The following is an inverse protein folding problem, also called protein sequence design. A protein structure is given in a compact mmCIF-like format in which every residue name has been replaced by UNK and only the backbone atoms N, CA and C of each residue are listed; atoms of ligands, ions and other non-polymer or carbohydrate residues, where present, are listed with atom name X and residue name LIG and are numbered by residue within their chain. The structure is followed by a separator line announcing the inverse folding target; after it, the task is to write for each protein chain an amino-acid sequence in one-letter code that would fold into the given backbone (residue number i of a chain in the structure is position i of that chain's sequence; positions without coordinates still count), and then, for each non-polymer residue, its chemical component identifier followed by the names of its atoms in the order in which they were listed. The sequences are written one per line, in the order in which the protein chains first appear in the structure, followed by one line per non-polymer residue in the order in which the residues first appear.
data_IF_022113652044
#
_entry.id   IF_022113652044
#
_cell.length_a   1.000
_cell.length_b   1.000
_cell.length_c   1.000
_cell.angle_alpha   90.00
_cell.angle_beta   90.00
_cell.angle_gamma   90.00
#
_symmetry.space_group_name_H-M   'P 1'
#
loop_
_entity.id
_entity.type
_entity.pdbx_description
1 polymer ?
#
# COMPACT_ATOMS: atom_id res chain seq x y z
N UNK A 1 -29.68 -18.05 -2.96
CA UNK A 1 -30.56 -17.70 -3.01
C UNK A 1 -32.01 -19.19 -2.92
N UNK A 2 -31.21 -20.30 -2.47
CA UNK A 2 -32.17 -21.04 -1.59
C UNK A 2 -32.90 -21.24 -0.94
N UNK A 3 -32.47 -20.17 0.05
CA UNK A 3 -32.94 -19.74 1.01
C UNK A 3 -34.35 -18.82 0.99
N UNK A 4 -34.27 -17.84 0.22
CA UNK A 4 -35.03 -16.58 -0.08
C UNK A 4 -34.47 -15.42 0.64
N UNK A 5 -33.25 -15.53 0.99
CA UNK A 5 -32.36 -14.34 1.02
C UNK A 5 -31.75 -13.57 -0.17
N UNK A 6 -31.68 -12.33 0.07
CA UNK A 6 -31.41 -11.40 -0.99
C UNK A 6 -30.31 -10.75 -0.35
N UNK A 7 -29.09 -9.90 -0.67
CA UNK A 7 -28.27 -9.28 -0.48
C UNK A 7 -28.14 -8.19 -1.20
N UNK A 8 -28.18 -6.69 -0.53
CA UNK A 8 -27.62 -5.66 -1.27
C UNK A 8 -26.61 -5.59 -1.89
N UNK A 9 -26.13 -5.18 -3.03
CA UNK A 9 -25.33 -4.59 -4.01
C UNK A 9 -23.97 -4.18 -2.39
N UNK A 10 -22.92 -4.71 -2.54
CA UNK A 10 -21.83 -4.50 -2.04
C UNK A 10 -21.71 -5.33 -0.26
N UNK A 11 -22.78 -5.71 0.17
CA UNK A 11 -22.58 -6.95 1.17
C UNK A 11 -21.09 -7.77 1.17
N UNK A 12 -21.16 -8.45 0.14
CA UNK A 12 -19.77 -9.09 -0.27
C UNK A 12 -18.72 -8.44 -0.18
N UNK A 13 -18.63 -7.43 -1.11
CA UNK A 13 -16.99 -6.39 -0.78
C UNK A 13 -16.57 -5.91 0.88
N UNK A 14 -18.39 -5.36 1.40
CA UNK A 14 -17.74 -5.01 2.75
C UNK A 14 -17.58 -6.24 3.53
N UNK A 15 -17.61 -7.91 3.57
CA UNK A 15 -17.42 -8.39 4.20
C UNK A 15 -15.80 -9.31 4.06
N UNK A 16 -15.49 -8.68 2.70
CA UNK A 16 -14.17 -9.29 2.08
C UNK A 16 -13.03 -7.95 2.54
N UNK A 17 -13.62 -7.16 3.50
CA UNK A 17 -12.80 -5.89 3.95
C UNK A 17 -12.44 -6.25 5.86
N UNK A 18 -13.32 -7.64 5.95
CA UNK A 18 -13.09 -7.73 7.42
C UNK A 18 -12.17 -9.50 7.47
N UNK A 19 -11.95 -10.09 6.40
CA UNK A 19 -11.72 -11.24 6.18
C UNK A 19 -11.17 -11.76 4.78
N UNK A 20 -10.01 -12.43 4.80
CA UNK A 20 -9.48 -12.89 3.34
C UNK A 20 -9.47 -14.30 3.45
N UNK A 21 -10.14 -15.23 4.50
CA UNK A 21 -10.34 -16.43 4.82
C UNK A 21 -11.83 -16.77 4.72
N UNK A 22 -12.05 -17.25 3.67
CA UNK A 22 -13.80 -17.97 3.26
C UNK A 22 -14.37 -18.21 4.12
N UNK A 23 -14.02 -18.86 5.27
CA UNK A 23 -14.68 -19.86 5.97
C UNK A 23 -15.06 -18.71 7.23
N UNK A 24 -14.22 -17.53 7.60
CA UNK A 24 -14.45 -16.37 8.48
C UNK A 24 -15.40 -15.21 7.34
N UNK A 25 -15.26 -15.17 6.56
CA UNK A 25 -16.45 -14.39 5.41
C UNK A 25 -18.22 -15.14 5.92
N UNK A 26 -18.15 -16.74 5.76
CA UNK A 26 -19.04 -17.59 5.70
C UNK A 26 -19.53 -17.15 7.05
N UNK A 27 -19.06 -17.31 7.85
CA UNK A 27 -19.17 -16.81 9.79
C UNK A 27 -20.36 -15.20 9.78
N UNK A 28 -19.28 -14.78 8.96
CA UNK A 28 -19.78 -13.24 9.33
C UNK A 28 -20.77 -12.81 8.75
N UNK A 29 -21.26 -13.62 7.18
CA UNK A 29 -22.34 -13.48 6.91
C UNK A 29 -23.51 -14.42 7.18
N UNK A 30 -23.35 -15.66 7.96
CA UNK A 30 -24.26 -16.17 8.93
C UNK A 30 -24.98 -15.72 10.27
N UNK A 31 -23.67 -14.46 10.87
CA UNK A 31 -23.87 -13.92 12.03
C UNK A 31 -24.77 -12.42 11.32
N UNK A 32 -24.33 -12.17 9.97
CA UNK A 32 -25.49 -11.14 9.58
C UNK A 32 -27.13 -11.91 9.45
N UNK A 33 -27.07 -12.55 9.19
CA UNK A 33 -28.19 -13.33 9.01
C UNK A 33 -28.79 -13.44 9.70
N UNK A 34 -28.55 -14.24 11.14
CA UNK A 34 -29.02 -13.99 12.22
C UNK A 34 -29.31 -13.00 12.97
N UNK A 35 -29.00 -12.26 12.20
CA UNK A 35 -29.02 -10.62 13.04
C UNK A 35 -30.49 -9.87 12.17
N UNK A 36 -30.37 -10.54 11.37
CA UNK A 36 -31.72 -9.91 10.47
C UNK A 36 -32.72 -10.79 10.57
N UNK A 37 -32.83 -11.76 10.47
CA UNK A 37 -33.63 -12.72 11.00
C UNK A 37 -34.26 -12.31 12.82
N UNK A 38 -33.13 -12.08 13.56
CA UNK A 38 -33.79 -11.45 15.04
C UNK A 38 -34.88 -10.00 14.92
N UNK A 39 -33.78 -9.31 13.88
CA UNK A 39 -34.71 -7.73 13.44
C UNK A 39 -36.24 -8.00 13.54
N UNK A 40 -36.10 -8.71 11.97
CA UNK A 40 -37.46 -8.96 11.40
C UNK A 40 -38.54 -9.75 12.10
N UNK A 41 -38.00 -10.57 12.93
CA UNK A 41 -38.89 -11.34 13.52
C UNK A 41 -39.42 -12.92 12.67
N UNK A 42 -39.20 -12.68 11.23
CA UNK A 42 -39.11 -13.80 10.28
C UNK A 42 -38.17 -14.25 9.62
N UNK A 43 -38.23 -15.77 9.34
CA UNK A 43 -37.59 -16.40 8.29
C UNK A 43 -37.84 -15.55 6.62
N UNK A 44 -38.45 -15.36 6.41
CA UNK A 44 -39.50 -15.10 4.78
C UNK A 44 -38.83 -13.55 5.04
N UNK A 45 -38.41 -13.76 3.23
CA UNK A 45 -37.20 -12.89 2.59
C UNK A 45 -36.80 -11.86 2.97
N UNK A 46 -35.29 -12.16 3.84
CA UNK A 46 -34.38 -11.84 4.65
C UNK A 46 -33.19 -11.02 3.53
N UNK A 47 -33.57 -9.81 4.07
CA UNK A 47 -31.90 -8.87 3.21
C UNK A 47 -30.76 -8.66 4.02
N UNK A 48 -30.14 -9.15 3.55
CA UNK A 48 -28.73 -9.14 3.86
C UNK A 48 -28.38 -7.19 3.74
N UNK A 49 -28.24 -6.13 4.43
CA UNK A 49 -27.69 -4.91 4.38
C UNK A 49 -26.32 -4.50 4.87
N UNK A 50 -25.97 -3.47 4.21
CA UNK A 50 -24.57 -3.21 4.44
C UNK A 50 -24.30 -2.87 6.05
N UNK A 51 -25.47 -1.68 6.44
CA UNK A 51 -26.00 -1.70 8.20
C UNK A 51 -25.74 -2.56 9.07
N UNK A 52 -26.64 -4.16 8.44
CA UNK A 52 -25.88 -5.12 9.17
C UNK A 52 -25.02 -6.08 9.45
N UNK A 53 -24.22 -6.09 8.47
CA UNK A 53 -22.89 -5.94 7.87
C UNK A 53 -21.53 -5.10 9.34
N UNK A 54 -22.22 -3.85 9.13
CA UNK A 54 -21.57 -3.26 9.95
C UNK A 54 -21.88 -3.27 11.49
N UNK A 55 -23.19 -3.65 11.92
CA UNK A 55 -23.17 -3.94 13.14
C UNK A 55 -22.69 -5.17 14.05
N UNK A 56 -23.04 -6.60 13.15
CA UNK A 56 -22.16 -7.54 13.38
C UNK A 56 -20.54 -7.22 13.21
N UNK A 57 -20.11 -6.32 12.82
CA UNK A 57 -18.42 -5.85 12.91
C UNK A 57 -17.97 -5.44 14.01
N UNK A 58 -19.18 -4.72 14.45
CA UNK A 58 -19.25 -3.90 15.89
C UNK A 58 -19.41 -4.74 16.96
N UNK A 59 -19.99 -5.60 17.17
CA UNK A 59 -20.61 -6.43 18.19
C UNK A 59 -19.12 -7.63 18.59
N UNK A 60 -18.94 -7.87 17.12
CA UNK A 60 -17.61 -9.16 16.94
C UNK A 60 -16.34 -8.43 16.94
N UNK A 61 -15.93 -7.14 17.16
CA UNK A 61 -15.02 -6.13 17.08
C UNK A 61 -14.31 -6.65 16.19
N UNK A 62 -14.80 -6.87 15.16
CA UNK A 62 -13.92 -7.15 14.07
C UNK A 62 -13.10 -5.41 13.38
N UNK A 63 -11.93 -5.73 13.38
CA UNK A 63 -11.15 -4.69 12.47
C UNK A 63 -10.90 -4.65 11.01
N UNK A 64 -11.67 -3.98 10.03
CA UNK A 64 -11.14 -3.96 8.91
C UNK A 64 -9.82 -4.11 8.34
N UNK A 65 -9.14 -5.12 7.80
CA UNK A 65 -8.24 -5.21 7.04
C UNK A 65 -7.35 -4.20 6.20
N UNK A 66 -8.35 -3.33 5.91
CA UNK A 66 -8.13 -2.11 4.55
C UNK A 66 -9.00 -1.06 5.34
N UNK A 67 -7.79 -0.19 5.34
CA UNK A 67 -8.36 1.06 5.24
C UNK A 67 -8.54 2.07 4.20
N UNK A 68 -8.57 2.84 3.34
CA UNK A 68 -8.85 3.70 2.10
C UNK A 68 -7.79 4.56 3.12
N UNK A 69 -6.84 4.84 1.63
CA UNK A 69 -5.51 5.20 2.13
C UNK A 69 -5.31 6.21 1.06
N UNK A 70 -5.68 6.51 -0.22
CA UNK A 70 -5.62 6.62 -1.24
C UNK A 70 -6.18 8.44 -0.75
N UNK A 71 -5.36 9.32 -1.65
CA UNK A 71 -5.71 11.02 -1.15
C UNK A 71 -5.71 11.75 -2.77
N UNK A 72 -6.52 12.46 -3.44
CA UNK A 72 -6.15 13.31 -3.95
C UNK A 72 -5.20 14.13 -4.09
N UNK A 73 -4.74 14.49 -2.74
CA UNK A 73 -3.77 15.84 -2.63
C UNK A 73 -2.22 15.08 -2.11
N UNK A 74 -1.43 15.49 -3.33
CA UNK A 74 -0.35 14.86 -3.33
C UNK A 74 0.62 15.57 -1.95
N UNK A 75 1.61 14.83 -1.52
CA UNK A 75 2.29 15.50 -0.49
C UNK A 75 3.78 15.14 -0.66
N UNK A 76 4.83 15.97 0.10
CA UNK A 76 6.09 16.14 0.18
C UNK A 76 6.75 14.69 1.16
N UNK A 77 7.30 13.89 0.38
CA UNK A 77 8.19 13.08 1.52
C UNK A 77 7.24 11.94 1.64
N UNK A 78 6.29 11.79 1.13
CA UNK A 78 5.22 10.83 1.33
C UNK A 78 5.07 10.11 0.42
N UNK A 79 5.09 8.70 0.48
CA UNK A 79 4.65 7.71 -0.67
C UNK A 79 4.18 6.55 -0.11
N UNK A 80 3.02 6.00 -1.06
CA UNK A 80 2.53 4.40 -1.16
C UNK A 80 3.16 2.99 -1.23
N UNK A 81 4.00 2.58 -0.03
CA UNK A 81 4.46 1.45 -0.94
C UNK A 81 3.81 -0.09 -1.02
N UNK A 82 3.76 -1.45 -1.84
CA UNK A 82 3.27 -2.31 -1.69
C UNK A 82 4.03 -3.06 -0.87
N UNK A 83 3.14 -3.85 0.09
CA UNK A 83 3.68 -5.40 0.99
C UNK A 83 2.68 -5.89 0.90
N UNK A 84 3.37 -6.94 0.85
CA UNK A 84 2.78 -8.62 1.12
C UNK A 84 3.03 -9.52 2.64
N UNK A 85 2.07 -9.98 2.92
CA UNK A 85 2.19 -10.72 4.77
C UNK A 85 1.50 -11.93 4.15
N UNK A 86 1.91 -12.75 3.92
CA UNK A 86 1.27 -14.14 3.51
C UNK A 86 1.05 -14.14 2.35
N UNK A 87 -0.68 -14.28 1.99
CA UNK A 87 -1.17 -14.28 0.98
C UNK A 87 -2.22 -12.40 0.55
N UNK A 88 -1.77 -11.52 1.47
CA UNK A 88 -2.33 -10.04 2.20
C UNK A 88 -1.42 -9.50 1.43
N UNK A 89 -1.88 -8.85 0.33
CA UNK A 89 -1.29 -7.75 -0.34
C UNK A 89 -1.55 -5.98 0.70
N UNK A 90 -1.09 -5.36 0.69
CA UNK A 90 -1.28 -4.20 1.45
C UNK A 90 -0.56 -2.79 1.35
N UNK A 91 -0.67 -1.90 0.85
CA UNK A 91 -0.63 -0.33 0.78
C UNK A 91 0.16 0.22 2.14
N UNK A 92 1.21 0.43 2.46
CA UNK A 92 2.28 0.39 3.21
C UNK A 92 2.71 2.25 2.94
N UNK A 93 2.40 3.13 4.20
CA UNK A 93 2.74 4.46 4.44
C UNK A 93 3.80 4.35 4.54
N UNK A 94 5.01 5.13 3.57
CA UNK A 94 6.46 5.46 4.00
C UNK A 94 6.66 6.89 4.02
N UNK A 95 6.92 7.54 4.74
CA UNK A 95 7.61 9.00 4.79
C UNK A 95 8.76 9.33 5.28
N UNK A 96 9.27 10.06 4.67
CA UNK A 96 10.94 10.74 4.57
C UNK A 96 10.54 12.20 4.70
N UNK A 97 11.90 12.40 5.69
CA UNK A 97 11.44 13.71 6.05
C UNK A 97 13.32 14.21 6.13
N UNK A 98 14.00 15.61 5.51
CA UNK A 98 15.15 15.93 5.37
C UNK A 98 15.39 17.05 5.35
N UNK A 99 16.02 17.23 6.56
CA UNK A 99 16.25 19.02 7.47
C UNK A 99 17.94 19.14 6.66
N UNK A 100 18.46 19.87 6.07
CA UNK A 100 19.63 20.43 6.01
C UNK A 100 20.26 20.00 7.80
N UNK A 101 21.96 19.55 7.46
CA UNK A 101 22.60 18.71 8.38
C UNK A 101 23.16 20.15 9.23
N UNK A 102 23.22 20.44 10.15
CA UNK A 102 23.87 21.35 11.42
C UNK A 102 25.39 21.57 10.67
N UNK A 103 25.90 20.55 10.35
CA UNK A 103 26.93 20.20 9.19
C UNK A 103 27.26 19.62 8.30
N UNK A 104 27.75 20.32 7.18
CA UNK A 104 27.45 19.55 5.74
C UNK A 104 28.36 18.30 5.82
N UNK A 105 28.13 17.27 4.98
CA UNK A 105 28.46 16.33 5.16
C UNK A 105 28.67 15.07 6.99
N UNK A 106 27.61 15.44 7.81
CA UNK A 106 28.00 15.21 9.05
C UNK A 106 26.33 14.81 9.14
N UNK A 107 25.44 14.63 8.29
CA UNK A 107 24.15 14.51 8.67
C UNK A 107 24.04 12.84 8.94
N UNK A 108 23.00 12.82 9.42
CA UNK A 108 22.88 11.17 10.00
C UNK A 108 21.18 10.67 8.99
N UNK A 109 21.37 9.75 8.82
CA UNK A 109 20.18 8.77 8.68
C UNK A 109 19.45 7.90 10.13
N UNK A 110 17.99 7.60 9.77
CA UNK A 110 17.49 7.01 10.54
C UNK A 110 16.09 6.64 9.99
N UNK A 111 15.80 5.15 10.38
CA UNK A 111 14.68 4.52 10.05
C UNK A 111 14.15 4.30 11.65
N UNK A 112 12.67 4.35 11.65
CA UNK A 112 12.22 3.71 12.17
C UNK A 112 12.00 1.94 13.02
N UNK A 113 11.85 1.12 14.16
CA UNK A 113 12.36 0.21 14.24
C UNK A 113 11.25 -0.67 13.47
N UNK A 114 10.53 -0.48 12.80
CA UNK A 114 9.58 -1.14 11.91
C UNK A 114 10.06 -1.64 10.47
N UNK A 115 11.61 -0.79 10.58
CA UNK A 115 12.43 -1.58 8.91
C UNK A 115 12.65 -2.63 9.26
N UNK A 116 13.24 -3.95 8.52
CA UNK A 116 14.08 -4.79 8.52
C UNK A 116 15.37 -4.23 7.86
N UNK A 117 16.07 -5.91 7.84
CA UNK A 117 17.66 -5.00 7.62
C UNK A 117 17.66 -5.19 5.73
N UNK A 118 16.52 -5.80 5.24
CA UNK A 118 17.06 -5.51 3.52
C UNK A 118 16.27 -4.46 3.41
N UNK A 119 15.06 -4.06 3.82
CA UNK A 119 14.79 -2.74 3.88
C UNK A 119 15.52 -1.44 4.25
N UNK A 120 16.44 -1.55 5.35
CA UNK A 120 17.55 -0.64 5.55
C UNK A 120 18.39 -0.40 4.68
N UNK A 121 19.49 -1.77 3.78
CA UNK A 121 19.90 -1.93 2.92
C UNK A 121 19.56 -1.64 1.81
N UNK A 122 18.81 -1.22 1.37
CA UNK A 122 17.80 -0.68 0.31
C UNK A 122 17.86 0.71 0.52
N UNK A 123 18.44 1.33 1.13
CA UNK A 123 19.14 2.74 1.30
C UNK A 123 20.57 3.34 0.95
N UNK A 124 21.23 2.19 1.15
CA UNK A 124 23.44 2.17 0.24
C UNK A 124 22.37 2.60 -1.18
N UNK A 125 21.52 1.74 -1.78
CA UNK A 125 21.12 1.77 -3.36
C UNK A 125 20.56 3.56 -3.72
N UNK A 126 19.58 3.54 -2.89
CA UNK A 126 18.49 4.76 -2.50
C UNK A 126 19.67 5.97 -2.17
N UNK A 127 20.59 6.03 -1.85
CA UNK A 127 21.72 6.83 -1.10
C UNK A 127 22.41 7.67 -2.51
N UNK A 128 22.76 6.71 -3.31
CA UNK A 128 23.40 6.57 -4.32
C UNK A 128 22.63 7.31 -5.85
N UNK A 129 21.34 6.73 -6.07
CA UNK A 129 20.38 7.07 -6.81
C UNK A 129 20.14 8.72 -6.82
N UNK A 130 19.58 9.27 -5.75
CA UNK A 130 19.23 10.34 -5.13
C UNK A 130 20.47 11.38 -5.16
N UNK A 131 21.65 11.14 -5.26
CA UNK A 131 22.85 11.47 -5.19
C UNK A 131 22.55 11.81 -6.72
N UNK A 132 22.68 10.93 -7.85
CA UNK A 132 22.52 10.79 -9.06
C UNK A 132 21.48 11.74 -10.08
N UNK A 133 20.45 11.25 -9.18
CA UNK A 133 19.02 12.47 -9.71
C UNK A 133 19.00 13.34 -9.20
N UNK A 134 19.77 14.29 -8.19
CA UNK A 134 19.66 15.53 -7.44
C UNK A 134 20.53 16.37 -7.40
N UNK A 135 21.66 15.67 -7.61
CA UNK A 135 23.26 16.22 -7.03
C UNK A 135 23.45 16.31 -5.80
N UNK A 136 22.62 16.11 -5.19
CA UNK A 136 22.68 16.26 -3.99
C UNK A 136 23.21 14.99 -2.69
N UNK A 137 24.22 15.25 -1.99
CA UNK A 137 24.44 14.24 -0.93
C UNK A 137 23.66 14.13 0.50
N UNK A 138 23.34 12.78 0.83
CA UNK A 138 22.06 12.59 1.81
C UNK A 138 23.06 13.00 3.23
N UNK A 139 24.25 12.46 3.00
CA UNK A 139 25.01 13.36 4.25
C UNK A 139 25.08 14.76 4.03
N UNK A 140 24.56 15.34 3.55
CA UNK A 140 24.22 16.74 3.98
C UNK A 140 22.99 17.40 4.70
N UNK A 141 21.81 16.07 5.20
CA UNK A 141 21.00 16.29 5.62
C UNK A 141 21.11 15.04 6.62
N UNK A 142 20.20 15.77 8.19
CA UNK A 142 19.59 14.74 8.38
C UNK A 142 18.39 14.26 8.17
N UNK A 143 18.16 12.88 8.00
CA UNK A 143 17.18 12.20 7.38
C UNK A 143 16.15 11.35 8.57
N UNK A 144 15.41 11.30 8.12
CA UNK A 144 14.61 9.94 9.28
C UNK A 144 13.62 9.57 7.96
N UNK A 145 13.31 8.39 7.56
CA UNK A 145 12.24 7.53 7.26
C UNK A 145 11.43 6.78 7.94
N UNK A 146 10.28 7.14 7.92
CA UNK A 146 9.22 6.03 8.59
C UNK A 146 8.22 5.39 8.20
N UNK A 147 7.89 3.58 8.35
CA UNK A 147 6.89 2.81 7.85
C UNK A 147 6.18 3.09 9.02
N UNK A 148 4.89 3.69 8.18
CA UNK A 148 3.67 3.54 9.17
C UNK A 148 2.30 2.58 9.11
N UNK A 149 2.44 2.51 10.55
CA UNK A 149 1.48 1.28 10.53
C UNK A 149 1.93 -0.38 11.34
N UNK A 150 3.27 -0.02 11.79
CA UNK A 150 3.91 -0.81 12.88
C UNK A 150 3.85 -2.36 12.50
N UNK A 151 3.61 -2.60 11.60
CA UNK A 151 4.03 -3.98 10.88
C UNK A 151 5.98 -4.03 10.70
N UNK A 152 6.44 -5.23 10.77
CA UNK A 152 7.88 -5.63 10.39
C UNK A 152 7.75 -5.57 8.84
N UNK A 153 8.37 -4.63 8.04
CA UNK A 153 8.94 -4.64 6.93
C UNK A 153 9.89 -4.90 6.58
N UNK A 154 10.04 -6.17 6.18
CA UNK A 154 11.43 -6.58 5.19
C UNK A 154 11.45 -6.84 3.99
N UNK A 155 12.76 -6.89 3.34
CA UNK A 155 12.54 -7.00 1.61
C UNK A 155 12.85 -5.95 1.06
N UNK A 156 13.48 -6.23 -0.05
CA UNK A 156 14.15 -5.35 -1.25
C UNK A 156 13.19 -4.49 -1.49
N UNK A 157 11.83 -4.74 -1.63
CA UNK A 157 10.46 -4.31 -2.87
C UNK A 157 9.97 -3.13 -2.67
N UNK A 158 10.74 -2.85 -1.09
CA UNK A 158 10.24 -1.52 -0.66
C UNK A 158 11.27 -0.04 -1.94
N UNK A 159 12.39 -0.31 -2.13
CA UNK A 159 13.80 0.27 -2.44
C UNK A 159 13.21 0.87 -3.29
N UNK A 160 11.71 1.44 -4.42
CA UNK A 160 11.42 2.31 -5.32
C UNK A 160 11.03 3.29 -4.70
N UNK A 161 9.81 2.70 -3.47
CA UNK A 161 9.23 3.82 -2.91
C UNK A 161 10.13 4.55 -1.65
N UNK A 162 10.90 4.06 -1.08
CA UNK A 162 11.85 4.72 -0.18
C UNK A 162 12.89 6.06 -1.02
N UNK A 163 12.89 5.16 -2.63
CA UNK A 163 13.65 6.46 -2.86
C UNK A 163 13.44 7.34 -3.53
N UNK A 164 12.24 6.96 -4.23
CA UNK A 164 10.88 8.14 -4.01
C UNK A 164 10.51 8.97 -3.00
N UNK A 165 10.26 8.67 -2.00
CA UNK A 165 9.85 9.65 -0.87
C UNK A 165 11.17 10.28 -0.72
N UNK A 166 12.56 9.72 -0.67
CA UNK A 166 13.94 10.62 -0.32
C UNK A 166 14.23 11.77 -1.38
N UNK A 167 14.00 11.55 -2.77
CA UNK A 167 13.93 12.21 -3.70
C UNK A 167 12.98 13.25 -3.47
N UNK A 168 11.58 13.13 -3.21
CA UNK A 168 10.51 14.35 -2.80
C UNK A 168 11.08 15.07 -1.57
N UNK A 169 12.04 14.45 -0.46
CA UNK A 169 11.97 15.19 0.49
C UNK A 169 13.28 16.11 0.53
N UNK A 170 14.35 15.97 -0.15
CA UNK A 170 15.42 16.71 -0.33
C UNK A 170 14.87 17.63 -1.48
N UNK A 171 13.88 17.58 -2.61
CA UNK A 171 13.63 17.99 -3.41
C UNK A 171 12.52 19.26 -3.21
N UNK A 172 11.44 18.96 -2.43
CA UNK A 172 10.50 19.54 -2.09
C UNK A 172 9.49 19.28 -3.09
N UNK A 173 9.47 18.95 -3.94
CA UNK A 173 8.52 17.82 -4.78
C UNK A 173 7.39 17.04 -4.48
N UNK A 174 5.92 17.49 -4.66
CA UNK A 174 5.24 16.33 -4.03
C UNK A 174 5.20 15.10 -4.74
N UNK A 175 4.67 14.38 -4.08
CA UNK A 175 4.10 12.61 -4.94
C UNK A 175 2.89 12.50 -4.53
N UNK A 176 2.20 12.12 -5.74
CA UNK A 176 0.56 11.72 -5.94
C UNK A 176 0.62 10.88 -4.92
N UNK A 177 -0.46 10.65 -4.26
CA UNK A 177 -1.48 9.84 -3.12
C UNK A 177 -2.46 8.66 -3.97
N UNK A 178 -2.16 9.03 -4.77
CA UNK A 178 -3.43 7.81 -5.30
C UNK A 178 -2.39 6.76 -6.32
N UNK A 179 -1.72 6.67 -6.15
CA UNK A 179 -1.19 5.75 -6.70
C UNK A 179 0.11 4.93 -5.74
N UNK A 180 0.17 3.76 -5.50
CA UNK A 180 1.11 2.78 -4.78
C UNK A 180 2.29 2.15 -5.42
N UNK A 181 3.27 1.79 -5.54
CA UNK A 181 4.46 1.35 -5.68
C UNK A 181 5.38 0.01 -5.22
N UNK A 182 6.12 -0.33 -5.85
CA UNK A 182 6.84 -2.12 -5.46
C UNK A 182 7.82 -2.01 -6.73
N UNK A 183 8.85 -2.59 -6.06
CA UNK A 183 9.86 -3.17 -6.94
C UNK A 183 11.39 -2.63 -5.91
N UNK A 184 12.30 -3.77 -6.49
CA UNK A 184 13.84 -3.41 -6.02
C UNK A 184 14.71 -2.12 -6.27
N UNK A 185 15.13 -1.33 -6.35
CA UNK A 185 16.15 -0.25 -6.55
C UNK A 185 17.75 -0.84 -6.78
N UNK A 186 18.26 -0.87 -7.79
CA UNK A 186 20.12 -1.29 -8.15
C UNK A 186 20.46 0.20 -7.85
N UNK A 187 21.50 0.01 -7.47
CA UNK A 187 22.42 0.94 -7.24
C UNK A 187 22.76 1.54 -8.71
N UNK A 188 22.22 1.78 -9.82
CA UNK A 188 22.42 2.13 -10.85
C UNK A 188 20.86 2.78 -11.41
N UNK A 189 20.09 2.85 -10.27
CA UNK A 189 18.68 3.17 -10.58
C UNK A 189 17.87 2.52 -11.60
N UNK A 190 17.90 1.24 -11.52
CA UNK A 190 17.26 -0.21 -12.51
C UNK A 190 15.99 0.09 -11.03
N UNK A 191 15.03 -0.32 -11.59
CA UNK A 191 13.74 -1.01 -10.82
C UNK A 191 14.11 -2.20 -11.58
N UNK A 192 14.12 -3.23 -10.02
CA UNK A 192 14.65 -4.69 -10.49
C UNK A 192 12.86 -5.41 -10.39
N UNK A 193 12.45 -7.00 -10.78
CA UNK A 193 11.68 -7.32 -10.34
C UNK A 193 11.18 -7.95 -8.83
N UNK A 194 10.17 -8.34 -8.31
CA UNK A 194 9.61 -8.60 -7.43
C UNK A 194 8.82 -9.53 -6.53
N UNK A 195 8.68 -10.29 -6.06
CA UNK A 195 7.62 -11.37 -5.37
C UNK A 195 5.84 -10.93 -5.23
N UNK A 196 5.42 -11.64 -5.09
CA UNK A 196 3.97 -11.20 -4.73
C UNK A 196 3.06 -9.79 -5.21
N UNK A 197 3.29 -9.91 -6.72
CA UNK A 197 2.98 -8.69 -7.37
C UNK A 197 1.34 -8.61 -7.33
N UNK A 198 0.90 -10.13 -7.97
CA UNK A 198 -0.65 -9.85 -7.56
C UNK A 198 -1.48 -9.69 -6.63
N UNK A 199 -1.01 -10.18 -5.61
CA UNK A 199 -1.51 -9.82 -4.08
C UNK A 199 -1.15 -8.09 -3.41
N UNK A 200 0.06 -7.67 -3.89
CA UNK A 200 0.11 -6.30 -3.90
C UNK A 200 -0.97 -5.31 -4.45
N UNK A 201 -1.09 -5.96 -6.22
CA UNK A 201 -2.08 -4.99 -6.38
C UNK A 201 -3.35 -5.27 -5.74
N UNK A 202 -3.64 -6.50 -6.09
CA UNK A 202 -4.89 -6.17 -4.90
C UNK A 202 -5.13 -5.67 -3.57
N UNK A 203 -3.84 -5.34 -2.72
CA UNK A 203 -3.90 -4.79 -1.27
C UNK A 203 -3.80 -3.12 -2.49
N UNK A 204 -3.33 -3.07 -3.11
CA UNK A 204 -3.55 -1.57 -3.28
C UNK A 204 -4.75 -0.77 -4.16
N UNK A 205 -5.62 -2.18 -4.67
CA UNK A 205 -6.97 -1.54 -5.08
C UNK A 205 -7.56 -1.47 -3.70
N UNK A 206 -7.79 -2.51 -2.88
CA UNK A 206 -8.80 -2.19 -1.34
C UNK A 206 -8.53 -1.22 -0.45
N UNK A 207 -7.19 -0.65 -1.07
CA UNK A 207 -6.70 0.96 -0.01
C UNK A 207 -7.20 1.91 -1.17
N UNK A 208 -8.08 1.49 -2.17
CA UNK A 208 -8.43 2.84 -2.67
C UNK A 208 -7.59 3.24 -3.75
N UNK A 209 -6.60 2.78 -4.09
CA UNK A 209 -5.65 3.39 -5.16
C UNK A 209 -6.17 3.57 -6.75
N UNK A 210 -5.99 4.20 -7.34
CA UNK A 210 -6.12 4.34 -8.90
C UNK A 210 -5.30 3.65 -9.67
N UNK A 211 -4.15 3.50 -9.34
CA UNK A 211 -2.76 2.69 -10.20
C UNK A 211 -2.10 2.28 -9.28
N UNK A 212 -0.83 1.45 -10.06
CA UNK A 212 0.52 0.91 -9.51
C UNK A 212 1.60 1.24 -9.70
N UNK A 213 2.74 1.34 -9.65
CA UNK A 213 4.16 1.35 -10.51
C UNK A 213 4.79 0.25 -10.11
N UNK A 214 5.16 -0.76 -10.83
CA UNK A 214 5.58 -1.78 -10.82
C UNK A 214 6.93 -1.75 -11.99
N UNK A 215 7.89 -3.22 -11.85
CA UNK A 215 8.99 -3.35 -12.15
C UNK A 215 8.05 -3.71 -13.49
N UNK A 216 8.89 -3.77 -15.19
CA UNK A 216 8.89 -4.48 -15.95
C UNK A 216 8.52 -5.69 -16.47
N UNK A 217 9.59 -6.29 -15.71
CA UNK A 217 9.90 -7.72 -15.64
C UNK A 217 8.73 -8.34 -15.21
N UNK A 218 7.64 -7.79 -14.17
CA UNK A 218 6.20 -8.50 -13.52
C UNK A 218 5.43 -7.89 -14.34
N UNK A 219 5.09 -7.48 -15.21
CA UNK A 219 3.68 -6.97 -15.81
C UNK A 219 2.95 -8.07 -16.10
N UNK A 220 3.66 -9.43 -16.37
CA UNK A 220 3.02 -10.53 -16.88
C UNK A 220 2.54 -11.55 -15.63
N UNK A 221 2.61 -11.11 -14.49
CA UNK A 221 2.39 -11.41 -13.11
C UNK A 221 1.10 -10.64 -13.00
N UNK A 222 0.43 -9.58 -13.21
CA UNK A 222 -0.85 -9.24 -13.26
C UNK A 222 -1.79 -9.57 -14.58
N UNK A 223 -2.67 -10.50 -14.20
CA UNK A 223 -4.07 -10.63 -15.22
C UNK A 223 -4.50 -9.40 -15.30
N UNK A 224 -4.85 -9.08 -17.13
CA UNK A 224 -5.36 -8.05 -18.05
C UNK A 224 -6.83 -7.50 -16.96
N UNK A 225 -7.55 -8.43 -17.04
CA UNK A 225 -9.09 -7.69 -16.75
C UNK A 225 -9.43 -7.70 -15.55
N UNK A 226 -9.18 -7.90 -14.28
CA UNK A 226 -9.73 -8.06 -12.84
C UNK A 226 -9.45 -7.19 -11.58
N UNK A 227 -8.52 -5.95 -11.81
CA UNK A 227 -8.03 -4.82 -10.40
C UNK A 227 -8.73 -3.64 -11.00
N UNK A 228 -9.30 -3.33 -11.84
CA UNK A 228 -9.12 -1.73 -12.04
C UNK A 228 -8.50 -0.95 -11.43
N UNK A 229 -7.67 -0.94 -11.86
CA UNK A 229 -6.32 -0.42 -11.61
C UNK A 229 -5.71 0.03 -12.64
N UNK A 230 -4.75 1.22 -12.93
CA UNK A 230 -3.75 1.62 -13.65
C UNK A 230 -2.40 1.10 -13.40
N UNK A 231 -1.83 0.20 -14.44
CA UNK A 231 -0.53 -0.34 -14.70
C UNK A 231 0.46 0.28 -15.15
N UNK A 232 1.31 0.70 -14.20
CA UNK A 232 2.69 1.40 -14.98
C UNK A 232 3.80 0.86 -14.54
N UNK A 233 3.92 0.04 -15.60
CA UNK A 233 5.33 -0.62 -15.89
C UNK A 233 6.61 0.14 -15.83
N UNK A 234 7.73 -0.11 -15.02
CA UNK A 234 9.24 0.79 -15.50
C UNK A 234 9.95 0.18 -15.34
N UNK A 235 11.00 0.44 -15.96
CA UNK A 235 12.57 0.00 -16.03
C UNK A 235 13.76 0.78 -14.91
N UNK A 236 13.09 2.12 -14.70
CA UNK A 236 14.09 3.29 -14.35
C UNK A 236 13.47 3.97 -12.99
N UNK A 237 13.89 4.11 -12.42
CA UNK A 237 13.90 5.14 -11.07
C UNK A 237 13.42 6.61 -12.12
N UNK A 238 13.94 7.02 -13.06
CA UNK A 238 13.11 8.31 -13.79
C UNK A 238 12.14 8.41 -13.95
N UNK A 239 11.85 7.07 -14.75
CA UNK A 239 10.33 6.51 -15.26
C UNK A 239 9.10 6.49 -14.30
N UNK A 240 9.60 6.17 -12.73
CA UNK A 240 8.64 6.59 -11.57
C UNK A 240 8.65 7.51 -11.35
N UNK A 241 9.30 8.36 -11.04
CA UNK A 241 9.75 10.09 -10.91
C UNK A 241 8.58 10.61 -12.08
N UNK A 242 8.91 10.40 -12.70
CA UNK A 242 8.11 10.98 -14.09
C UNK A 242 6.26 10.73 -13.70
N UNK A 243 5.96 9.31 -13.28
CA UNK A 243 4.22 8.93 -12.81
C UNK A 243 4.40 9.50 -11.99
N UNK A 244 5.36 9.89 -10.58
CA UNK A 244 4.70 10.04 -9.43
C UNK A 244 5.07 11.32 -8.81
N UNK A 245 5.76 12.06 -9.20
CA UNK A 245 5.69 13.94 -8.83
C UNK A 245 5.15 14.42 -9.49
N UNK A 246 4.32 15.34 -8.71
CA UNK A 246 3.50 16.29 -9.48
C UNK A 246 4.31 17.36 -10.07
N UNK A 247 3.89 17.87 -11.29
CA UNK A 247 4.96 19.34 -12.26
C UNK A 247 4.28 20.49 -11.42
#
# INVERSE_FOLDING_TARGET
QSLGVTMEDGVAELISTFTIEGRKAVNILADTYGLAVFRSGSNDHVVLTKELVERVAQISRLVPYVTEKASSLPAVGKVFGLGVAGFLGSAIEIEAVAYPARTPGKGYFRFNDTAGSMAKDSMFNAAAVVRRITGKELSDYDVNVNFVGGGNIDGPSAGCAITTALISAVTGKAVRQDIAMTGEISIQGLVKPVGGVFEKAYGARQAGMKGIVIPEENQRDIPEHHLNLQIYSTRTIEEVLDIMLVK
#
